data_IF_143202604279
#
_entry.id   IF_143202604279
#
_cell.length_a   1.000
_cell.length_b   1.000
_cell.length_c   1.000
_cell.angle_alpha   90.00
_cell.angle_beta   90.00
_cell.angle_gamma   90.00
#
_symmetry.space_group_name_H-M   'P 1'
#
loop_
_entity.id
_entity.type
_entity.pdbx_description
1 polymer ?
#
# COMPACT_ATOMS: atom_id res chain seq x y z
N UNK A 1 -16.62 -1.51 -7.13
CA UNK A 1 -17.81 -2.13 -6.32
C UNK A 1 -17.00 -2.67 -4.82
N UNK A 2 -15.36 -2.45 -4.84
CA UNK A 2 -14.42 -2.57 -4.13
C UNK A 2 -13.93 -4.24 -3.38
N UNK A 3 -14.68 -4.93 -4.18
CA UNK A 3 -14.32 -6.49 -4.10
C UNK A 3 -13.44 -7.15 -4.36
N UNK A 4 -12.89 -7.45 -4.24
CA UNK A 4 -11.41 -8.24 -4.10
C UNK A 4 -11.97 -9.59 -4.34
N UNK A 5 -10.99 -10.72 -5.20
CA UNK A 5 -11.23 -12.41 -5.60
C UNK A 5 -9.65 -12.54 -5.46
N UNK A 6 -9.31 -13.57 -4.35
CA UNK A 6 -7.82 -14.39 -4.94
C UNK A 6 -7.86 -15.72 -5.29
N UNK A 7 -7.51 -16.10 -6.50
CA UNK A 7 -7.42 -17.18 -7.30
C UNK A 7 -5.98 -18.11 -6.97
N UNK A 8 -6.36 -19.20 -7.41
CA UNK A 8 -5.33 -20.27 -6.85
C UNK A 8 -4.86 -19.95 -8.80
N UNK A 9 -3.30 -19.77 -8.86
CA UNK A 9 -2.48 -19.65 -9.88
C UNK A 9 -2.59 -21.00 -10.91
N UNK A 10 -2.39 -21.92 -9.73
CA UNK A 10 -2.36 -23.14 -10.92
C UNK A 10 -3.77 -23.92 -11.52
N UNK A 11 -4.53 -23.54 -10.42
CA UNK A 11 -5.84 -24.14 -11.08
C UNK A 11 -6.85 -23.29 -11.69
N UNK A 12 -6.44 -21.75 -11.46
CA UNK A 12 -8.00 -20.81 -11.79
C UNK A 12 -9.05 -20.70 -10.97
N UNK A 13 -8.84 -21.49 -9.62
CA UNK A 13 -9.80 -21.56 -9.00
C UNK A 13 -10.27 -20.24 -7.66
N UNK A 14 -11.46 -20.16 -7.41
CA UNK A 14 -11.44 -18.80 -6.81
C UNK A 14 -11.45 -19.34 -5.32
N UNK A 15 -10.14 -19.49 -4.30
CA UNK A 15 -10.41 -19.30 -3.44
C UNK A 15 -10.84 -18.52 -2.12
N UNK A 16 -10.75 -17.23 -2.23
CA UNK A 16 -11.56 -16.30 -1.63
C UNK A 16 -12.54 -15.05 -2.31
N UNK A 17 -13.51 -14.61 -1.62
CA UNK A 17 -13.69 -13.24 -1.89
C UNK A 17 -13.42 -12.17 -0.76
N UNK A 18 -13.34 -10.80 -0.59
CA UNK A 18 -12.94 -9.94 0.17
C UNK A 18 -13.68 -9.02 -0.29
N UNK A 19 -14.02 -7.74 0.73
CA UNK A 19 -14.62 -6.75 0.26
C UNK A 19 -14.10 -5.53 1.35
N UNK A 20 -13.81 -4.18 0.55
CA UNK A 20 -13.59 -3.34 1.81
C UNK A 20 -14.56 -2.86 2.13
N UNK A 21 -14.94 -2.01 3.17
CA UNK A 21 -15.64 -1.72 3.82
C UNK A 21 -15.97 -0.10 3.58
N UNK A 22 -16.85 0.35 4.03
CA UNK A 22 -17.18 1.65 4.58
C UNK A 22 -17.37 2.46 3.12
N UNK A 23 -17.98 2.26 2.20
CA UNK A 23 -17.91 2.97 0.37
C UNK A 23 -17.04 3.17 0.60
N UNK A 24 -15.50 2.53 0.57
CA UNK A 24 -14.76 2.50 -0.25
C UNK A 24 -14.49 2.74 -2.02
N UNK A 25 -15.04 2.27 -2.44
CA UNK A 25 -15.73 2.27 -3.94
C UNK A 25 -14.68 1.25 -4.34
N UNK A 26 -13.91 1.10 -5.91
CA UNK A 26 -13.36 0.88 -6.57
C UNK A 26 -12.40 0.42 -5.99
N UNK A 27 -11.42 -0.86 -5.73
CA UNK A 27 -10.09 -0.79 -5.51
C UNK A 27 -9.42 -0.44 -6.76
N UNK A 28 -8.09 0.25 -6.38
CA UNK A 28 -6.84 0.72 -7.32
C UNK A 28 -5.57 0.15 -7.16
N UNK A 29 -5.47 -0.45 -5.93
CA UNK A 29 -4.06 -0.96 -5.61
C UNK A 29 -4.19 -2.20 -5.01
N UNK A 30 -3.53 -2.98 -5.23
CA UNK A 30 -3.13 -4.40 -3.94
C UNK A 30 -2.07 -4.21 -3.94
N UNK A 31 -1.33 -4.95 -2.59
CA UNK A 31 0.17 -5.51 -2.74
C UNK A 31 0.20 -7.08 -1.55
N UNK A 32 0.89 -7.86 -2.06
CA UNK A 32 1.19 -9.48 -0.93
C UNK A 32 2.35 -8.75 -0.34
N UNK A 33 2.09 -9.26 1.03
CA UNK A 33 3.53 -9.57 2.12
C UNK A 33 4.30 -10.29 1.53
N UNK A 34 5.57 -10.44 1.08
CA UNK A 34 6.88 -11.02 0.52
C UNK A 34 6.49 -12.64 1.27
N UNK A 35 5.84 -12.94 2.70
CA UNK A 35 5.76 -14.23 2.93
C UNK A 35 4.30 -14.91 2.45
N UNK A 36 3.12 -14.14 1.84
CA UNK A 36 2.38 -13.86 1.25
C UNK A 36 0.78 -14.18 2.67
N UNK A 37 1.58 -13.61 3.34
CA UNK A 37 0.20 -14.11 4.50
C UNK A 37 -0.61 -12.78 4.88
N UNK A 38 0.02 -11.35 4.36
CA UNK A 38 -1.38 -10.62 4.08
C UNK A 38 -1.27 -9.89 2.88
N UNK A 39 -2.10 -9.33 2.93
CA UNK A 39 -2.71 -8.69 1.19
C UNK A 39 -3.21 -7.68 1.69
N UNK A 40 -2.99 -6.20 1.36
CA UNK A 40 -3.00 -5.06 1.27
C UNK A 40 -3.73 -4.35 0.20
N UNK A 41 -5.11 -3.18 0.30
CA UNK A 41 -5.87 -2.84 -0.63
C UNK A 41 -6.03 -1.76 -0.20
N UNK A 42 -5.81 -0.55 -1.36
CA UNK A 42 -5.96 0.29 -1.64
C UNK A 42 -7.44 1.23 -2.15
N UNK A 43 -8.51 1.66 -1.25
CA UNK A 43 -9.45 2.21 -2.01
C UNK A 43 -9.30 3.60 -2.64
N UNK A 44 -10.37 3.66 -3.78
CA UNK A 44 -10.22 4.83 -4.22
C UNK A 44 -10.79 6.23 -3.67
N UNK A 45 -12.12 5.83 -3.41
CA UNK A 45 -12.92 7.42 -2.59
C UNK A 45 -11.95 7.45 -1.53
N UNK A 46 -12.00 6.77 -0.55
CA UNK A 46 -11.78 6.88 1.18
C UNK A 46 -10.27 7.29 1.02
N UNK A 47 -9.54 6.68 0.45
CA UNK A 47 -8.09 6.63 0.95
C UNK A 47 -7.64 5.73 2.09
N UNK A 48 -8.51 4.90 2.22
CA UNK A 48 -7.96 4.06 3.54
C UNK A 48 -7.17 2.77 2.56
N UNK A 49 -6.92 1.99 3.44
CA UNK A 49 -6.09 0.40 2.79
C UNK A 49 -6.93 -0.24 4.27
N UNK A 50 -7.51 -1.52 3.63
CA UNK A 50 -7.21 -2.37 4.54
C UNK A 50 -6.66 -3.77 4.55
N UNK A 51 -5.41 -4.30 5.51
CA UNK A 51 -5.07 -5.36 5.35
C UNK A 51 -5.81 -6.50 5.61
N UNK A 52 -5.63 -7.83 5.29
CA UNK A 52 -6.37 -9.14 5.44
C UNK A 52 -5.47 -10.35 5.30
N UNK A 53 -4.99 -11.06 6.63
CA UNK A 53 -4.49 -12.32 6.81
C UNK A 53 -5.33 -13.24 5.55
N UNK A 54 -4.26 -13.59 4.40
CA UNK A 54 -4.67 -14.37 3.21
C UNK A 54 -5.29 -15.72 3.66
N UNK A 55 -4.60 -16.23 4.46
CA UNK A 55 -5.32 -18.03 4.52
C UNK A 55 -6.82 -17.82 5.53
N UNK A 56 -6.85 -17.08 6.64
CA UNK A 56 -8.02 -17.10 7.36
C UNK A 56 -9.31 -16.30 6.56
N UNK A 57 -8.77 -14.76 5.78
CA UNK A 57 -8.96 -14.20 5.33
C UNK A 57 -9.76 -12.99 6.47
N UNK A 58 -9.31 -12.92 7.58
CA UNK A 58 -9.72 -12.21 8.65
C UNK A 58 -8.92 -10.66 8.24
N UNK A 59 -9.69 -10.10 8.18
CA UNK A 59 -9.16 -8.77 8.80
C UNK A 59 -8.63 -7.99 9.38
N UNK A 60 -6.93 -7.80 9.36
CA UNK A 60 -6.39 -7.25 10.64
C UNK A 60 -5.95 -6.09 10.59
N UNK A 61 -5.85 -5.03 9.36
CA UNK A 61 -6.08 -3.74 9.83
C UNK A 61 -6.55 -2.84 8.67
N UNK A 62 -7.57 -1.64 9.49
CA UNK A 62 -7.51 -0.43 8.25
C UNK A 62 -6.38 0.70 8.70
N UNK A 63 -5.74 0.92 7.54
CA UNK A 63 -5.10 1.88 7.63
C UNK A 63 -6.07 3.71 7.46
N UNK A 64 -5.57 4.57 7.74
CA UNK A 64 -6.01 5.12 7.92
C UNK A 64 -5.33 7.06 7.74
N UNK A 65 -5.59 8.23 6.62
CA UNK A 65 -4.77 8.78 6.77
C UNK A 65 -4.52 9.80 5.82
N UNK A 66 -4.73 9.03 4.82
CA UNK A 66 -4.49 9.94 3.32
C UNK A 66 -6.00 10.22 3.08
N UNK A 67 -5.79 11.34 2.67
CA UNK A 67 -6.91 12.39 2.36
C UNK A 67 -7.84 12.05 0.80
N UNK A 68 -6.73 11.40 0.00
CA UNK A 68 -7.86 11.07 -1.05
C UNK A 68 -7.11 9.15 -1.66
N UNK A 69 -7.82 8.50 -2.73
CA UNK A 69 -7.36 7.43 -2.99
C UNK A 69 -5.87 6.95 -3.33
N UNK A 70 -6.33 5.37 -3.02
CA UNK A 70 -4.64 4.53 -2.77
C UNK A 70 -4.56 4.60 -4.14
N UNK A 71 -3.39 4.87 -4.68
CA UNK A 71 -3.24 4.41 -6.43
C UNK A 71 -1.94 3.61 -6.32
N UNK A 72 -0.74 3.59 -5.19
CA UNK A 72 0.18 2.46 -5.30
C UNK A 72 0.59 2.21 -3.75
N UNK A 73 0.48 0.86 -3.85
CA UNK A 73 0.33 -0.10 -2.58
C UNK A 73 1.63 -1.15 -2.86
N UNK A 74 2.62 -1.01 -1.86
CA UNK A 74 4.00 -2.20 -2.14
C UNK A 74 4.56 -2.56 -0.98
N UNK A 75 4.41 -3.65 -0.40
CA UNK A 75 5.38 -4.20 0.85
C UNK A 75 7.26 -3.98 0.79
N UNK A 76 7.85 -4.07 1.55
CA UNK A 76 9.11 -3.81 1.53
C UNK A 76 9.56 -4.98 0.79
N UNK A 77 10.77 -5.49 0.55
CA UNK A 77 10.79 -6.85 -0.08
C UNK A 77 11.57 -8.11 1.40
N UNK A 78 11.33 -7.17 2.78
CA UNK A 78 11.99 -7.79 3.81
C UNK A 78 10.38 -7.86 4.84
N UNK A 79 9.54 -7.32 4.29
CA UNK A 79 8.37 -7.89 4.66
C UNK A 79 7.98 -6.46 5.37
N UNK A 80 8.43 -5.48 6.12
CA UNK A 80 8.52 -5.06 7.40
C UNK A 80 8.04 -3.44 7.57
N UNK A 81 7.68 -3.25 6.48
CA UNK A 81 7.08 -2.12 6.33
C UNK A 81 6.01 -2.04 4.79
N UNK A 82 5.03 -1.23 4.80
CA UNK A 82 4.31 -0.94 3.68
C UNK A 82 3.99 0.22 3.26
N UNK A 83 4.18 0.65 2.03
CA UNK A 83 4.34 2.07 1.49
C UNK A 83 3.02 2.17 0.70
N UNK A 84 2.47 3.34 0.70
CA UNK A 84 1.29 3.46 -0.19
C UNK A 84 1.50 5.45 -0.69
N UNK A 85 0.65 5.24 -1.68
CA UNK A 85 0.91 6.09 -2.89
C UNK A 85 -0.69 6.73 -3.15
N UNK A 86 -0.72 8.18 -3.10
CA UNK A 86 -2.02 8.50 -2.90
C UNK A 86 -2.44 9.88 -4.10
N UNK A 87 -3.59 10.17 -4.28
CA UNK A 87 -4.12 11.08 -5.20
C UNK A 87 -4.02 12.72 -4.13
N UNK A 88 -3.79 12.42 -3.06
CA UNK A 88 -3.55 13.69 -2.47
C UNK A 88 -2.20 13.69 -2.07
N UNK A 89 -1.18 13.21 -3.17
CA UNK A 89 0.42 14.04 -3.38
C UNK A 89 1.46 13.71 -2.20
N UNK A 90 1.03 12.69 -1.42
CA UNK A 90 1.79 11.62 -0.37
C UNK A 90 1.99 10.47 -0.58
N UNK A 91 3.23 10.40 -0.24
CA UNK A 91 3.78 8.44 0.06
C UNK A 91 3.39 8.66 1.68
N UNK A 92 2.70 7.23 2.29
CA UNK A 92 2.96 7.30 3.25
C UNK A 92 3.33 5.75 3.81
N UNK A 93 3.89 5.71 4.68
CA UNK A 93 5.12 4.46 5.15
C UNK A 93 3.92 4.11 6.33
N UNK A 94 3.84 2.90 6.52
CA UNK A 94 3.39 1.69 7.51
C UNK A 94 4.30 1.08 8.25
N UNK A 95 4.42 0.62 9.38
CA UNK A 95 4.55 -0.67 10.19
C UNK A 95 3.67 -2.09 9.54
N UNK A 96 4.74 -3.02 9.05
CA UNK A 96 3.63 -4.02 8.32
C UNK A 96 3.34 -4.86 9.85
N UNK A 97 3.78 -4.90 10.69
CA UNK A 97 3.43 -5.85 11.98
C UNK A 97 2.28 -5.48 13.30
N UNK A 98 2.73 -4.06 13.28
CA UNK A 98 1.74 -2.84 13.79
C UNK A 98 0.85 -2.10 13.44
N UNK A 99 0.65 -1.61 12.05
CA UNK A 99 0.07 -1.19 11.17
C UNK A 99 -0.03 0.31 11.23
N UNK A 100 0.76 0.77 12.34
CA UNK A 100 1.06 2.06 12.31
C UNK A 100 1.51 3.19 11.29
N UNK A 101 1.33 4.37 11.13
CA UNK A 101 1.84 5.32 10.39
C UNK A 101 2.86 5.56 11.09
N UNK A 102 4.29 5.16 10.35
CA UNK A 102 5.46 5.71 10.47
C UNK A 102 6.16 6.95 9.99
N UNK A 103 5.71 7.54 8.46
CA UNK A 103 6.25 8.97 8.15
C UNK A 103 4.73 8.89 7.34
N UNK A 104 4.77 10.17 6.89
CA UNK A 104 4.26 10.92 5.14
C UNK A 104 5.49 11.74 4.72
N UNK A 105 5.48 11.90 3.86
CA UNK A 105 6.24 12.49 2.49
C UNK A 105 5.27 12.92 1.80
N UNK A 106 6.09 14.43 1.61
CA UNK A 106 4.97 15.47 0.99
C UNK A 106 5.66 16.31 -0.16
N UNK A 107 6.36 15.64 -0.49
CA UNK A 107 7.65 16.16 -1.23
C UNK A 107 6.62 16.58 -2.81
N UNK A 108 5.98 15.63 -3.41
CA UNK A 108 4.96 15.85 -4.37
C UNK A 108 4.23 16.47 -4.71
N UNK A 109 4.19 17.30 -5.76
CA UNK A 109 3.22 18.30 -5.97
C UNK A 109 1.76 17.77 -6.64
N UNK A 110 1.98 16.26 -7.23
CA UNK A 110 0.83 16.05 -7.92
C UNK A 110 0.82 14.33 -7.58
N UNK A 111 0.02 13.80 -8.06
CA UNK A 111 -0.66 12.35 -7.72
C UNK A 111 0.57 11.15 -7.78
N UNK A 112 0.60 10.81 -6.63
CA UNK A 112 1.37 9.71 -6.90
C UNK A 112 0.64 8.60 -8.01
N UNK A 113 2.06 8.21 -8.40
CA UNK A 113 1.36 7.08 -9.67
C UNK A 113 1.60 5.73 -9.43
N UNK A 114 2.79 5.48 -8.58
CA UNK A 114 3.58 4.24 -8.89
C UNK A 114 4.77 4.37 -7.10
N UNK A 115 4.58 3.27 -6.64
CA UNK A 115 5.98 3.26 -5.88
C UNK A 115 6.53 1.83 -6.39
N UNK A 116 7.98 1.72 -6.33
CA UNK A 116 8.75 0.41 -6.21
C UNK A 116 9.76 0.62 -5.15
N UNK A 117 10.31 -0.26 -4.34
CA UNK A 117 10.84 -0.96 -3.60
C UNK A 117 12.46 -1.19 -4.57
N UNK A 118 13.75 -0.61 -4.15
CA UNK A 118 15.19 -1.66 -4.42
C UNK A 118 15.38 -2.75 -4.29
N UNK A 119 15.64 -3.70 -4.68
CA UNK A 119 15.46 -5.32 -4.26
C UNK A 119 16.19 -5.51 -3.09
N UNK A 120 16.75 -4.73 -2.12
CA UNK A 120 17.79 -4.63 -1.10
C UNK A 120 16.80 -4.34 -0.24
N UNK A 121 15.23 -3.32 -0.79
CA UNK A 121 14.65 -2.82 0.48
C UNK A 121 15.48 -1.30 0.80
N UNK A 122 16.18 -0.94 0.59
CA UNK A 122 17.00 0.08 0.90
C UNK A 122 16.47 1.85 0.22
N UNK A 123 16.33 1.75 -0.54
CA UNK A 123 16.08 2.48 -1.47
C UNK A 123 14.18 2.72 -1.82
N UNK A 124 13.15 3.24 -1.41
CA UNK A 124 11.83 3.50 -2.53
C UNK A 124 12.07 4.77 -3.51
N UNK A 125 11.40 4.17 -4.42
CA UNK A 125 11.04 5.17 -5.55
C UNK A 125 9.30 5.33 -6.01
N UNK A 126 8.83 6.81 -5.55
CA UNK A 126 8.19 7.70 -5.79
C UNK A 126 8.17 8.02 -7.52
N UNK A 127 6.75 7.50 -8.49
CA UNK A 127 6.36 8.50 -9.37
C UNK A 127 5.47 9.44 -9.54
N UNK A 128 5.04 10.19 -9.82
CA UNK A 128 3.84 11.12 -9.69
C UNK A 128 3.48 11.72 -11.33
N UNK A 129 1.79 11.96 -11.14
CA UNK A 129 1.67 12.47 -12.61
C UNK A 129 1.83 13.54 -13.85
N UNK A 130 2.55 14.22 -12.76
CA UNK A 130 3.83 15.09 -13.45
C UNK A 130 5.26 14.82 -13.82
N UNK A 131 5.31 13.87 -14.11
CA UNK A 131 6.48 13.31 -14.60
C UNK A 131 7.25 13.51 -13.63
N UNK A 132 7.54 13.39 -12.23
CA UNK A 132 8.62 13.77 -11.12
C UNK A 132 8.35 12.55 -10.98
N UNK A 133 10.19 11.96 -10.52
CA UNK A 133 10.45 10.77 -9.56
C UNK A 133 11.24 11.40 -8.23
N UNK A 134 11.12 10.37 -7.52
CA UNK A 134 11.75 10.89 -5.89
C UNK A 134 12.43 9.54 -5.56
N UNK A 135 13.29 9.27 -4.80
CA UNK A 135 13.89 8.84 -3.74
C UNK A 135 13.75 8.98 -2.53
N UNK A 136 13.62 7.48 -1.78
CA UNK A 136 14.12 7.76 -0.38
C UNK A 136 14.37 6.55 0.35
N UNK A 137 15.70 7.28 0.80
CA UNK A 137 16.92 6.56 1.56
C UNK A 137 15.81 5.85 2.80
N UNK A 138 15.61 4.32 2.58
CA UNK A 138 15.52 3.47 3.69
C UNK A 138 16.32 2.96 4.28
N UNK A 139 16.82 3.60 5.60
CA UNK A 139 16.27 4.09 6.32
C UNK A 139 15.52 5.21 6.81
N UNK A 140 14.10 5.19 6.95
CA UNK A 140 13.43 6.60 7.59
C UNK A 140 13.70 6.61 8.88
N UNK A 141 15.06 6.76 9.06
CA UNK A 141 15.36 8.10 10.41
C UNK A 141 15.12 9.16 9.81
N UNK A 142 14.59 10.19 10.64
CA UNK A 142 14.63 11.61 10.84
C UNK A 142 16.14 11.82 10.91
N UNK A 143 16.85 12.42 9.40
CA UNK A 143 18.37 13.63 9.74
C UNK A 143 17.67 14.90 10.18
N UNK A 144 18.02 14.32 12.03
CA UNK A 144 17.94 16.22 12.25
C UNK A 144 19.48 16.74 12.17
N UNK A 145 19.93 17.49 11.80
CA UNK A 145 20.90 18.18 12.41
C UNK A 145 20.59 19.31 12.81
#
# INVERSE_FOLDING_TARGET
>A
NGALRIWDAATGQLVRQLQLSGGSGPVRSIAFSPDDKHLAAGAQNTGQIEVWDVASGQRLATLTGHAAGVQALQFTPDGTRLASGSFDHTVRIWDADTYDSLLTLRDHQEPITSLVFSPDGTDLYSSASGGTVRIWEAPLTPKWK
#
